data_IF_330010805086
#
_entry.id   IF_330010805086
#
_cell.length_a   1.000
_cell.length_b   1.000
_cell.length_c   1.000
_cell.angle_alpha   90.00
_cell.angle_beta   90.00
_cell.angle_gamma   90.00
#
_symmetry.space_group_name_H-M   'P 1'
#
loop_
_entity.id
_entity.type
_entity.pdbx_description
1 polymer ?
#
# COMPACT_ATOMS: atom_id res chain seq x y z
N UNK A 1 -114.82 19.40 -39.31
CA UNK A 1 -114.46 19.56 -38.60
C UNK A 1 -113.69 18.58 -37.82
N UNK A 2 -114.38 17.38 -37.87
CA UNK A 2 -114.04 16.19 -36.48
C UNK A 2 -112.74 15.70 -36.81
N UNK A 3 -112.65 15.15 -38.41
CA UNK A 3 -111.30 14.33 -38.60
C UNK A 3 -110.42 15.23 -38.46
N UNK A 4 -109.89 16.56 -38.52
CA UNK A 4 -108.87 17.58 -38.07
C UNK A 4 -108.39 17.75 -36.75
N UNK A 5 -109.41 17.39 -35.72
CA UNK A 5 -109.36 17.65 -34.77
C UNK A 5 -108.53 16.21 -34.04
N UNK A 6 -109.03 15.01 -34.40
CA UNK A 6 -108.71 14.15 -34.28
C UNK A 6 -107.42 13.50 -34.44
N UNK A 7 -106.81 13.85 -35.56
CA UNK A 7 -105.35 14.38 -36.63
C UNK A 7 -104.65 15.14 -35.78
N UNK A 8 -104.88 16.37 -35.36
CA UNK A 8 -104.42 17.07 -34.47
C UNK A 8 -103.85 16.36 -32.84
N UNK A 9 -105.02 15.63 -32.16
CA UNK A 9 -104.86 15.02 -31.26
C UNK A 9 -103.58 13.51 -31.55
N UNK A 10 -103.60 12.80 -32.00
CA UNK A 10 -103.04 12.10 -32.41
C UNK A 10 -101.41 12.37 -33.13
N UNK A 11 -101.08 13.19 -33.46
CA UNK A 11 -100.10 13.63 -34.00
C UNK A 11 -99.08 15.09 -32.54
N UNK A 12 -100.03 15.22 -31.92
CA UNK A 12 -100.07 16.12 -30.48
C UNK A 12 -99.28 14.76 -29.51
N UNK A 13 -100.10 13.69 -29.52
CA UNK A 13 -99.92 12.66 -28.50
C UNK A 13 -98.52 11.61 -29.27
N UNK A 14 -98.22 11.41 -30.47
CA UNK A 14 -97.29 10.78 -30.87
C UNK A 14 -95.47 11.95 -31.16
N UNK A 15 -96.23 13.48 -30.93
CA UNK A 15 -94.83 14.38 -30.55
C UNK A 15 -94.45 14.39 -29.14
N UNK A 16 -95.68 14.26 -28.11
CA UNK A 16 -95.60 14.11 -26.60
C UNK A 16 -94.90 12.63 -26.53
N UNK A 17 -95.11 11.57 -26.45
CA UNK A 17 -94.11 10.04 -26.81
C UNK A 17 -93.09 10.31 -27.40
N UNK A 18 -92.71 10.59 -28.35
CA UNK A 18 -91.35 10.88 -28.62
C UNK A 18 -90.18 11.95 -27.60
N UNK A 19 -90.75 12.84 -27.64
CA UNK A 19 -90.62 14.22 -26.63
C UNK A 19 -89.74 13.47 -25.36
N UNK A 20 -91.01 12.36 -24.79
CA UNK A 20 -90.69 11.77 -23.73
C UNK A 20 -89.98 10.67 -23.42
N UNK A 21 -89.75 9.91 -24.33
CA UNK A 21 -88.87 9.44 -24.73
C UNK A 21 -87.31 9.94 -25.17
N UNK A 22 -87.00 10.84 -25.72
CA UNK A 22 -86.04 11.56 -25.68
C UNK A 22 -85.70 11.87 -24.26
N UNK A 23 -86.37 12.72 -23.48
CA UNK A 23 -86.22 13.09 -22.15
C UNK A 23 -85.84 11.95 -21.34
N UNK A 24 -86.62 11.26 -21.13
CA UNK A 24 -85.55 9.80 -20.27
C UNK A 24 -84.26 8.85 -21.20
N UNK A 25 -83.85 9.32 -22.53
CA UNK A 25 -82.37 9.06 -22.73
C UNK A 25 -82.66 7.54 -23.70
N UNK A 26 -84.22 7.82 -24.23
CA UNK A 26 -84.61 6.18 -25.29
C UNK A 26 -84.95 6.47 -26.23
N UNK A 27 -83.67 7.05 -27.15
CA UNK A 27 -83.63 7.40 -28.88
C UNK A 27 -84.07 6.25 -29.57
N UNK A 28 -84.36 5.30 -29.12
CA UNK A 28 -84.70 3.73 -30.20
C UNK A 28 -86.26 3.98 -30.70
N UNK A 29 -87.28 4.73 -29.89
CA UNK A 29 -88.52 5.09 -30.14
C UNK A 29 -89.01 5.77 -31.78
N UNK A 30 -89.62 4.69 -32.32
CA UNK A 30 -89.84 5.57 -33.71
C UNK A 30 -91.58 5.93 -33.73
N UNK A 31 -92.23 6.87 -34.20
CA UNK A 31 -93.20 7.34 -34.52
C UNK A 31 -93.78 6.63 -35.95
N UNK A 32 -95.18 6.48 -35.98
CA UNK A 32 -95.59 5.45 -37.41
C UNK A 32 -96.42 7.03 -37.97
N UNK A 33 -95.25 6.78 -38.93
CA UNK A 33 -95.30 8.40 -40.07
C UNK A 33 -96.57 8.02 -40.71
N UNK A 34 -96.68 6.89 -41.45
CA UNK A 34 -97.26 6.38 -42.14
C UNK A 34 -98.74 6.64 -41.61
N UNK A 35 -99.17 6.56 -40.30
CA UNK A 35 -100.58 6.87 -39.84
C UNK A 35 -101.05 8.06 -40.14
N UNK A 36 -100.46 8.74 -40.32
CA UNK A 36 -100.26 11.04 -40.99
C UNK A 36 -100.32 10.90 -42.18
N UNK A 37 -101.43 12.00 -42.82
CA UNK A 37 -101.08 13.20 -44.11
C UNK A 37 -100.61 14.48 -44.14
N UNK A 38 -99.84 14.96 -45.30
CA UNK A 38 -99.54 15.42 -45.41
C UNK A 38 -98.30 16.09 -44.47
N UNK A 39 -98.68 17.50 -44.34
CA UNK A 39 -97.27 18.01 -43.19
C UNK A 39 -97.21 17.38 -42.00
N UNK A 40 -97.96 16.79 -41.65
CA UNK A 40 -97.95 16.04 -40.42
C UNK A 40 -97.30 14.67 -40.39
N UNK A 41 -96.69 13.80 -41.28
CA UNK A 41 -96.08 13.02 -41.63
C UNK A 41 -94.81 13.22 -41.49
N UNK A 42 -94.71 14.63 -43.01
CA UNK A 42 -93.11 15.07 -42.39
C UNK A 42 -92.29 15.43 -41.38
N UNK A 43 -93.77 15.75 -40.04
CA UNK A 43 -92.96 16.56 -38.75
C UNK A 43 -92.43 14.55 -38.22
N UNK A 44 -93.79 13.77 -38.42
CA UNK A 44 -92.71 12.45 -37.85
C UNK A 44 -91.79 11.62 -38.07
N UNK A 45 -91.66 12.20 -39.72
CA UNK A 45 -90.71 11.64 -40.27
C UNK A 45 -89.14 12.47 -39.75
N UNK A 46 -89.61 13.71 -39.89
CA UNK A 46 -88.17 14.56 -39.44
C UNK A 46 -87.91 14.10 -37.86
N UNK A 47 -88.79 14.01 -36.77
CA UNK A 47 -88.39 13.72 -35.60
C UNK A 47 -88.09 12.44 -35.33
N UNK A 48 -88.66 11.32 -36.02
CA UNK A 48 -87.99 9.60 -36.26
C UNK A 48 -86.76 10.20 -36.94
N UNK A 49 -85.83 10.99 -37.31
CA UNK A 49 -84.62 10.84 -38.16
C UNK A 49 -83.96 11.47 -37.43
N UNK A 50 -84.27 12.62 -36.06
CA UNK A 50 -83.78 13.22 -34.97
C UNK A 50 -83.26 12.21 -34.19
N UNK A 51 -84.20 11.26 -33.91
CA UNK A 51 -84.42 10.01 -32.96
C UNK A 51 -83.40 8.97 -33.76
N UNK A 52 -83.14 8.75 -34.88
CA UNK A 52 -82.42 7.70 -35.22
C UNK A 52 -80.69 8.29 -34.94
N UNK A 53 -80.45 9.55 -36.03
CA UNK A 53 -79.50 10.29 -35.73
C UNK A 53 -78.86 10.67 -34.18
N UNK A 54 -79.32 10.92 -33.39
CA UNK A 54 -78.92 11.13 -31.86
C UNK A 54 -78.45 9.48 -31.34
N UNK A 55 -79.29 8.66 -31.66
CA UNK A 55 -79.28 7.13 -31.01
C UNK A 55 -77.90 6.86 -31.74
N UNK A 56 -77.64 6.97 -33.35
CA UNK A 56 -76.43 6.13 -33.75
C UNK A 56 -75.56 7.07 -33.51
N UNK A 57 -75.54 8.77 -33.31
CA UNK A 57 -74.30 9.08 -32.39
C UNK A 57 -73.86 8.62 -31.07
N UNK A 58 -74.57 8.68 -30.25
CA UNK A 58 -74.23 8.28 -28.70
C UNK A 58 -74.27 6.44 -28.48
N UNK A 59 -74.40 5.79 -29.57
CA UNK A 59 -73.87 4.29 -29.64
C UNK A 59 -72.79 4.29 -29.97
N UNK A 60 -72.21 5.20 -30.87
CA UNK A 60 -70.83 5.59 -31.80
C UNK A 60 -70.02 6.15 -30.61
N UNK A 61 -70.24 6.82 -29.22
CA UNK A 61 -69.86 7.53 -28.73
C UNK A 61 -69.56 6.56 -27.45
N UNK A 62 -70.51 5.92 -27.52
CA UNK A 62 -70.73 4.46 -25.92
C UNK A 62 -69.94 3.62 -26.49
N UNK A 63 -69.97 3.11 -27.77
CA UNK A 63 -68.70 1.96 -28.17
C UNK A 63 -67.17 2.19 -28.07
N UNK A 64 -66.82 3.77 -28.17
CA UNK A 64 -65.53 3.95 -28.07
C UNK A 64 -65.19 4.06 -26.71
N UNK A 65 -66.34 4.53 -25.99
CA UNK A 65 -65.70 4.48 -23.82
C UNK A 65 -65.37 3.28 -24.10
N UNK A 66 -66.50 1.90 -24.45
CA UNK A 66 -66.33 0.88 -23.89
C UNK A 66 -65.13 0.41 -24.56
N UNK A 67 -64.70 0.61 -25.43
CA UNK A 67 -63.51 -0.05 -26.34
C UNK A 67 -62.14 0.44 -25.35
N UNK A 68 -62.04 1.77 -25.27
CA UNK A 68 -61.16 2.68 -24.18
C UNK A 68 -61.07 1.89 -23.37
N UNK A 69 -62.51 1.57 -22.34
CA UNK A 69 -62.61 1.35 -20.84
C UNK A 69 -62.01 -0.45 -20.47
N UNK A 70 -62.24 -1.08 -22.15
CA UNK A 70 -61.03 -2.55 -22.43
C UNK A 70 -59.88 -2.41 -22.52
N UNK A 71 -58.94 -1.31 -22.52
CA UNK A 71 -57.72 -0.73 -23.34
C UNK A 71 -57.57 -0.87 -24.52
N UNK A 72 -58.45 -1.01 -25.46
CA UNK A 72 -58.05 -0.23 -26.88
C UNK A 72 -57.94 0.75 -27.40
N UNK A 73 -57.13 1.34 -27.54
CA UNK A 73 -56.75 2.59 -27.79
C UNK A 73 -56.68 2.94 -29.31
N UNK A 74 -56.85 1.88 -30.38
CA UNK A 74 -56.98 1.92 -31.57
C UNK A 74 -58.21 1.78 -32.46
N UNK A 75 -59.32 2.06 -30.93
CA UNK A 75 -60.59 2.56 -31.70
C UNK A 75 -60.79 4.14 -31.87
N UNK A 76 -61.86 4.33 -33.05
CA UNK A 76 -62.02 5.40 -32.90
C UNK A 76 -63.48 5.78 -33.74
N UNK A 77 -63.88 6.94 -33.32
CA UNK A 77 -65.38 7.50 -34.15
C UNK A 77 -65.07 7.39 -35.22
N UNK A 78 -65.99 7.17 -36.11
CA UNK A 78 -65.90 7.13 -37.95
C UNK A 78 -67.29 7.60 -38.55
N UNK A 79 -67.31 8.41 -39.23
CA UNK A 79 -68.66 8.55 -39.69
C UNK A 79 -69.00 10.79 -40.12
N UNK A 80 -69.70 10.45 -40.78
CA UNK A 80 -70.29 12.19 -41.03
C UNK A 80 -71.19 12.34 -39.67
N UNK A 81 -70.61 13.07 -38.89
CA UNK A 81 -71.27 13.85 -37.84
C UNK A 81 -71.21 15.69 -38.45
N UNK A 82 -72.15 15.96 -37.47
CA UNK A 82 -72.46 17.17 -38.07
C UNK A 82 -72.92 18.50 -36.55
N UNK A 83 -72.32 19.72 -36.48
CA UNK A 83 -72.33 20.34 -35.55
C UNK A 83 -71.88 19.85 -34.21
N UNK A 84 -72.55 19.64 -32.52
CA UNK A 84 -72.18 19.06 -31.50
C UNK A 84 -71.65 17.97 -31.89
N UNK A 85 -72.26 16.97 -32.81
CA UNK A 85 -71.68 15.25 -32.67
C UNK A 85 -70.26 15.46 -33.08
N UNK A 86 -69.89 16.52 -33.97
CA UNK A 86 -68.79 16.55 -35.15
C UNK A 86 -67.86 17.11 -33.86
N UNK A 87 -68.10 17.70 -32.78
CA UNK A 87 -67.22 18.10 -31.77
C UNK A 87 -67.05 17.14 -31.12
N UNK A 88 -67.61 16.81 -30.54
CA UNK A 88 -67.97 15.35 -29.76
C UNK A 88 -66.85 13.86 -30.07
N UNK A 89 -67.23 13.48 -31.51
CA UNK A 89 -66.59 12.78 -32.20
C UNK A 89 -64.88 13.17 -32.48
N UNK A 90 -64.70 14.29 -32.24
CA UNK A 90 -63.38 14.86 -32.67
C UNK A 90 -62.54 15.19 -31.20
N UNK A 91 -63.62 15.60 -30.43
CA UNK A 91 -62.61 15.51 -28.92
C UNK A 91 -62.38 14.00 -28.53
N UNK A 92 -63.59 13.36 -28.28
CA UNK A 92 -63.03 11.73 -28.24
C UNK A 92 -62.06 11.35 -28.51
N UNK A 93 -61.47 11.67 -30.24
CA UNK A 93 -60.71 10.34 -30.58
C UNK A 93 -59.49 11.29 -30.27
N UNK A 94 -59.73 12.60 -30.12
CA UNK A 94 -58.42 13.52 -29.16
C UNK A 94 -57.97 12.97 -28.26
N UNK A 95 -59.25 12.70 -27.36
CA UNK A 95 -58.84 11.72 -26.05
C UNK A 95 -57.99 10.83 -26.01
N UNK A 96 -58.08 9.55 -26.91
CA UNK A 96 -58.36 8.43 -27.61
C UNK A 96 -56.26 8.87 -27.73
N UNK A 97 -56.31 9.38 -28.53
CA UNK A 97 -54.79 9.66 -28.94
C UNK A 97 -53.65 10.12 -28.28
N UNK A 98 -54.31 11.11 -27.12
CA UNK A 98 -53.29 11.45 -25.84
C UNK A 98 -53.23 10.67 -24.78
N UNK A 99 -54.11 9.02 -24.22
CA UNK A 99 -53.83 8.29 -24.54
C UNK A 99 -53.05 7.37 -24.58
N UNK A 100 -52.86 7.19 -26.01
CA UNK A 100 -52.14 6.45 -27.03
C UNK A 100 -50.94 7.09 -26.16
N UNK A 101 -50.24 8.08 -26.95
CA UNK A 101 -49.10 9.26 -26.22
C UNK A 101 -48.75 8.81 -25.52
N UNK A 102 -49.76 9.14 -24.24
CA UNK A 102 -49.18 9.10 -22.94
C UNK A 102 -48.51 7.47 -22.26
N UNK A 103 -49.66 5.91 -22.93
CA UNK A 103 -49.29 4.84 -22.56
C UNK A 103 -47.50 4.52 -23.76
N UNK A 104 -47.19 5.06 -24.98
CA UNK A 104 -45.75 5.00 -25.74
C UNK A 104 -45.29 5.60 -24.78
N UNK A 105 -44.84 6.64 -24.18
CA UNK A 105 -43.95 7.40 -23.61
C UNK A 105 -43.78 6.37 -22.01
N UNK A 106 -45.13 5.71 -21.28
CA UNK A 106 -44.80 4.72 -20.43
C UNK A 106 -43.91 3.62 -20.81
N UNK A 107 -44.17 2.82 -21.90
CA UNK A 107 -43.82 1.82 -22.65
C UNK A 107 -42.41 1.68 -22.48
N UNK A 108 -41.91 3.01 -23.11
CA UNK A 108 -40.35 3.53 -23.43
C UNK A 108 -39.63 3.78 -22.10
N UNK A 109 -40.40 4.65 -21.20
CA UNK A 109 -39.69 4.98 -19.97
C UNK A 109 -39.57 3.23 -19.04
N UNK A 110 -40.37 2.90 -19.19
CA UNK A 110 -39.96 1.19 -19.35
C UNK A 110 -38.96 0.45 -19.27
N UNK A 111 -39.13 0.79 -20.63
CA UNK A 111 -37.91 -0.18 -21.26
C UNK A 111 -36.44 0.56 -20.93
N UNK A 112 -36.53 1.92 -20.68
CA UNK A 112 -35.04 2.43 -20.23
C UNK A 112 -34.86 2.11 -18.91
N UNK A 113 -35.60 1.77 -17.86
CA UNK A 113 -35.24 1.27 -16.48
C UNK A 113 -35.06 0.03 -16.53
N UNK A 114 -35.59 -0.85 -17.57
CA UNK A 114 -34.85 -2.38 -17.40
C UNK A 114 -33.23 -2.21 -18.11
N UNK A 115 -33.76 -1.54 -18.94
CA UNK A 115 -31.81 -1.38 -19.51
C UNK A 115 -31.40 -0.64 -18.62
N UNK A 116 -31.19 -0.01 -17.85
CA UNK A 116 -30.61 0.69 -16.68
C UNK A 116 -30.71 0.03 -15.89
N UNK A 117 -31.53 -0.93 -15.17
CA UNK A 117 -31.74 -2.10 -13.90
C UNK A 117 -30.74 -3.00 -14.38
N UNK A 118 -30.50 -3.73 -15.95
CA UNK A 118 -29.68 -4.87 -16.29
C UNK A 118 -28.10 -4.16 -15.88
N UNK A 119 -27.98 -2.99 -16.88
CA UNK A 119 -26.45 -2.21 -16.68
C UNK A 119 -25.65 -2.44 -14.98
N UNK A 120 -26.67 -1.81 -14.05
CA UNK A 120 -26.50 -2.11 -12.78
C UNK A 120 -26.34 -3.10 -12.19
N UNK A 121 -27.19 -3.96 -12.60
CA UNK A 121 -27.13 -5.40 -11.97
C UNK A 121 -25.47 -5.79 -12.66
N UNK A 122 -25.43 -6.06 -13.75
CA UNK A 122 -24.02 -6.03 -14.48
C UNK A 122 -22.92 -5.41 -13.67
N UNK A 123 -22.76 -4.35 -13.75
CA UNK A 123 -21.77 -3.22 -12.57
C UNK A 123 -21.42 -3.63 -11.43
N UNK A 124 -22.74 -4.46 -10.65
CA UNK A 124 -22.73 -4.92 -9.29
C UNK A 124 -21.86 -6.04 -9.74
N UNK A 125 -22.19 -6.97 -10.32
CA UNK A 125 -21.75 -8.15 -10.34
C UNK A 125 -20.24 -8.01 -10.13
N UNK A 126 -19.88 -6.77 -11.17
CA UNK A 126 -18.27 -6.76 -11.85
C UNK A 126 -17.40 -5.90 -10.40
N UNK A 127 -18.28 -4.87 -9.41
CA UNK A 127 -18.08 -4.84 -8.15
C UNK A 127 -17.61 -5.61 -7.21
N UNK A 128 -18.60 -6.69 -7.49
CA UNK A 128 -18.59 -7.59 -6.24
C UNK A 128 -17.40 -8.41 -6.74
N UNK A 129 -17.03 -8.62 -7.74
CA UNK A 129 -15.79 -9.95 -8.07
C UNK A 129 -14.83 -8.75 -7.47
N UNK A 130 -14.20 -7.36 -8.00
CA UNK A 130 -13.22 -6.81 -7.64
C UNK A 130 -13.17 -6.70 -5.58
N UNK A 131 -14.37 -6.43 -5.12
CA UNK A 131 -14.50 -6.54 -3.77
C UNK A 131 -13.82 -7.66 -3.10
N UNK A 132 -14.04 -8.69 -3.85
CA UNK A 132 -13.59 -10.36 -3.47
C UNK A 132 -12.41 -10.45 -3.74
N UNK A 133 -11.91 -9.76 -4.45
CA UNK A 133 -10.10 -9.67 -5.01
C UNK A 133 -9.65 -8.67 -3.86
N UNK A 134 -10.09 -8.04 -3.95
CA UNK A 134 -9.38 -6.31 -2.89
C UNK A 134 -9.23 -7.56 -1.05
N UNK A 135 -10.29 -8.14 -1.20
CA UNK A 135 -10.38 -8.89 0.28
C UNK A 135 -8.99 -9.83 0.07
N UNK A 136 -8.79 -10.46 -0.85
CA UNK A 136 -8.02 -11.27 -0.84
C UNK A 136 -6.66 -11.04 -0.75
N UNK A 137 -6.48 -9.48 -1.48
CA UNK A 137 -5.24 -8.93 -1.46
C UNK A 137 -4.98 -8.48 -0.32
N UNK A 138 -6.14 -7.72 0.59
CA UNK A 138 -5.83 -6.88 2.12
C UNK A 138 -5.24 -8.20 2.79
N UNK A 139 -6.05 -9.74 2.61
CA UNK A 139 -5.21 -10.51 3.55
C UNK A 139 -3.76 -10.87 3.15
N UNK A 140 -3.40 -11.01 2.17
CA UNK A 140 -1.76 -11.29 1.52
C UNK A 140 -1.12 -10.29 2.09
N UNK A 141 -1.39 -8.94 1.97
CA UNK A 141 -1.11 -7.98 2.45
C UNK A 141 -0.46 -7.64 3.82
N UNK A 142 -1.81 -8.39 4.69
CA UNK A 142 -1.54 -8.18 5.98
C UNK A 142 -0.59 -9.13 6.47
N UNK A 143 -0.64 -10.53 6.29
CA UNK A 143 -0.21 -11.59 6.14
C UNK A 143 1.70 -10.83 5.94
N UNK A 144 1.89 -10.24 5.19
CA UNK A 144 2.95 -9.38 4.48
C UNK A 144 3.57 -8.47 5.58
N UNK A 145 2.56 -7.32 6.08
CA UNK A 145 3.32 -6.80 7.19
C UNK A 145 3.43 -7.33 8.64
N UNK A 146 2.55 -8.65 8.65
CA UNK A 146 3.39 -9.50 9.69
C UNK A 146 4.70 -9.72 9.78
N UNK A 147 5.10 -10.22 8.82
CA UNK A 147 6.23 -11.10 8.93
C UNK A 147 7.33 -10.19 8.61
N UNK A 148 7.24 -8.67 8.03
CA UNK A 148 7.75 -7.39 7.62
C UNK A 148 8.02 -7.12 9.56
N UNK A 149 6.95 -7.07 10.37
CA UNK A 149 7.15 -6.53 11.99
C UNK A 149 8.10 -7.16 12.46
N UNK A 150 7.63 -8.56 12.19
CA UNK A 150 8.83 -9.88 12.99
C UNK A 150 10.30 -9.49 12.43
N UNK A 151 10.32 -9.09 11.23
CA UNK A 151 11.96 -9.15 10.66
C UNK A 151 12.51 -7.76 10.77
N UNK A 152 11.80 -6.51 11.15
CA UNK A 152 12.01 -5.14 11.36
C UNK A 152 12.30 -5.63 13.34
N UNK A 153 11.80 -6.06 13.83
CA UNK A 153 11.65 -6.15 15.28
C UNK A 153 12.85 -7.24 15.39
N UNK A 154 13.62 -8.16 14.32
CA UNK A 154 14.78 -8.77 14.96
C UNK A 154 15.94 -8.34 14.11
N UNK A 155 15.82 -7.10 13.06
CA UNK A 155 16.61 -5.97 12.71
C UNK A 155 17.46 -5.17 13.87
N UNK A 156 16.21 -4.92 14.68
CA UNK A 156 16.56 -4.11 15.77
C UNK A 156 17.15 -4.88 17.20
N UNK A 157 17.24 -6.26 17.30
CA UNK A 157 17.47 -6.89 18.42
C UNK A 157 19.10 -7.32 17.95
N UNK A 158 18.95 -7.58 16.60
CA UNK A 158 20.67 -7.71 16.21
C UNK A 158 21.44 -6.64 15.96
N UNK A 159 21.55 -5.41 15.94
CA UNK A 159 21.69 -4.47 15.71
C UNK A 159 21.98 -4.13 17.13
N UNK A 160 21.22 -4.48 18.27
CA UNK A 160 21.65 -4.44 19.76
C UNK A 160 22.39 -5.03 20.12
N UNK A 161 22.97 -6.87 19.74
CA UNK A 161 23.10 -7.58 20.05
C UNK A 161 24.88 -7.35 19.48
N UNK A 162 24.80 -6.81 18.03
CA UNK A 162 26.08 -6.70 17.42
C UNK A 162 27.01 -4.92 18.00
N UNK A 163 25.83 -4.38 18.40
CA UNK A 163 26.51 -3.29 19.27
C UNK A 163 27.26 -3.57 20.49
N UNK A 164 26.76 -4.60 21.37
CA UNK A 164 26.94 -5.01 22.27
C UNK A 164 28.44 -5.86 22.35
N UNK A 165 28.73 -6.64 21.12
CA UNK A 165 29.51 -7.49 20.68
C UNK A 165 30.69 -6.44 20.30
N UNK A 166 30.45 -5.47 19.50
CA UNK A 166 31.20 -4.27 18.85
C UNK A 166 32.24 -4.17 20.51
N UNK A 167 31.45 -3.31 21.18
CA UNK A 167 31.97 -2.85 22.28
C UNK A 167 32.56 -3.71 23.45
N UNK A 168 32.60 -4.78 23.54
CA UNK A 168 33.42 -5.90 24.10
C UNK A 168 34.54 -6.09 23.26
N UNK A 169 34.84 -6.11 21.99
CA UNK A 169 35.66 -6.47 21.14
C UNK A 169 36.63 -4.86 21.37
N UNK A 170 35.88 -3.87 21.54
CA UNK A 170 37.17 -2.53 21.61
C UNK A 170 37.20 -2.85 23.05
N UNK A 171 36.74 -3.20 24.32
CA UNK A 171 37.54 -3.19 25.26
C UNK A 171 38.63 -4.16 25.33
N UNK A 172 38.32 -5.79 24.83
CA UNK A 172 39.34 -6.46 24.21
C UNK A 172 40.75 -5.98 23.62
N UNK A 173 40.53 -5.17 22.52
CA UNK A 173 41.46 -4.49 21.73
C UNK A 173 41.98 -3.33 22.46
N UNK A 174 41.51 -2.58 23.65
CA UNK A 174 41.96 -1.68 24.63
C UNK A 174 43.31 -1.81 25.24
N UNK A 175 42.61 -3.02 25.71
CA UNK A 175 43.36 -4.38 26.97
C UNK A 175 44.78 -5.09 25.95
N UNK A 176 44.56 -5.14 24.81
CA UNK A 176 45.84 -5.50 24.28
C UNK A 176 46.60 -4.55 23.95
N UNK A 177 46.07 -3.24 23.55
CA UNK A 177 47.21 -2.10 23.28
C UNK A 177 47.80 -2.12 25.05
N UNK A 178 46.84 -1.39 25.68
CA UNK A 178 47.68 -1.61 27.05
C UNK A 178 49.12 -2.84 27.61
N UNK A 179 48.89 -3.85 27.07
CA UNK A 179 49.67 -4.87 27.09
C UNK A 179 50.77 -4.63 26.17
N UNK A 180 50.34 -4.07 24.99
CA UNK A 180 51.77 -3.44 24.17
C UNK A 180 52.69 -2.55 24.58
N UNK A 181 51.71 -1.86 25.15
CA UNK A 181 52.72 -0.50 25.83
C UNK A 181 53.71 -1.16 27.18
N UNK A 182 52.86 -1.70 27.70
CA UNK A 182 54.29 -2.53 28.74
C UNK A 182 55.16 -3.34 28.27
N UNK A 183 55.11 -4.04 26.65
CA UNK A 183 56.17 -4.12 26.17
C UNK A 183 57.08 -3.32 25.47
N UNK A 184 56.69 -2.40 25.34
CA UNK A 184 57.65 -1.34 24.79
C UNK A 184 58.33 -0.72 26.09
N UNK A 185 57.63 -0.75 27.47
CA UNK A 185 58.37 -0.19 28.03
C UNK A 185 59.54 -1.39 28.78
N UNK A 186 59.19 -2.28 28.81
CA UNK A 186 59.95 -3.42 29.20
C UNK A 186 61.41 -4.14 28.28
N UNK A 187 60.56 -3.69 26.54
CA UNK A 187 61.94 -3.52 25.82
C UNK A 187 63.24 -2.76 26.18
N UNK A 188 62.06 -1.29 26.52
CA UNK A 188 63.15 -0.07 26.74
C UNK A 188 64.45 0.26 27.47
N UNK A 189 63.78 -1.09 28.88
CA UNK A 189 64.10 -1.05 29.80
C UNK A 189 65.62 -2.16 29.50
N UNK A 190 65.33 -3.36 28.51
CA UNK A 190 66.26 -4.29 27.99
C UNK A 190 67.39 -3.18 27.38
N UNK A 191 66.75 -2.57 26.62
CA UNK A 191 67.99 -1.59 25.68
C UNK A 191 68.82 -0.69 26.99
N UNK A 192 68.30 -0.22 27.61
CA UNK A 192 69.30 0.17 28.59
C UNK A 192 70.15 -0.11 29.65
N UNK A 193 69.11 -1.26 30.28
CA UNK A 193 70.71 -2.52 30.42
C UNK A 193 71.46 -2.90 29.23
N UNK A 194 71.03 -3.04 28.18
CA UNK A 194 71.84 -3.92 27.21
C UNK A 194 73.47 -2.71 27.22
N UNK A 195 72.83 -1.43 26.89
CA UNK A 195 73.41 -0.35 27.30
C UNK A 195 74.63 -0.09 28.07
N UNK A 196 74.73 -0.07 29.22
CA UNK A 196 75.24 -0.32 30.89
C UNK A 196 76.18 -1.34 30.52
N UNK A 197 75.92 -2.88 30.26
CA UNK A 197 76.55 -4.06 29.66
C UNK A 197 77.54 -3.44 29.03
N UNK A 198 77.35 -3.39 27.95
CA UNK A 198 77.95 -2.27 26.74
C UNK A 198 79.34 -1.21 27.12
N UNK A 199 79.22 -0.44 28.31
CA UNK A 199 79.82 0.00 28.80
C UNK A 199 80.50 -0.79 29.71
N UNK A 200 80.28 -1.48 30.83
CA UNK A 200 80.92 -2.10 31.64
C UNK A 200 82.00 -2.67 30.91
N UNK A 201 81.56 -4.16 29.80
CA UNK A 201 82.52 -4.46 28.87
C UNK A 201 83.81 -3.74 28.21
N UNK A 202 83.57 -2.70 27.58
CA UNK A 202 84.50 -1.48 27.25
C UNK A 202 85.27 -0.78 28.69
N UNK A 203 84.97 -1.08 29.84
CA UNK A 203 85.67 -1.09 31.14
C UNK A 203 86.76 -2.14 31.10
N UNK A 204 85.66 -3.55 31.32
CA UNK A 204 86.67 -4.20 31.39
C UNK A 204 87.89 -4.45 30.32
N UNK A 205 87.90 -4.10 29.12
CA UNK A 205 88.60 -4.36 27.89
C UNK A 205 90.34 -3.48 28.04
N UNK A 206 89.23 -2.04 28.53
CA UNK A 206 90.54 -1.77 29.23
C UNK A 206 91.45 -1.96 30.40
N UNK A 207 90.73 -2.24 31.36
CA UNK A 207 91.71 -3.09 32.39
C UNK A 207 92.42 -4.04 31.79
N UNK A 208 91.72 -4.77 30.58
CA UNK A 208 92.99 -5.78 29.78
C UNK A 208 93.97 -5.33 29.10
N UNK A 209 93.94 -4.42 28.58
CA UNK A 209 94.96 -3.81 27.79
C UNK A 209 95.62 -3.40 28.89
N UNK A 210 95.36 -2.37 29.82
CA UNK A 210 96.41 -2.11 31.05
C UNK A 210 97.20 -3.20 31.59
N UNK A 211 96.57 -3.59 31.94
CA UNK A 211 97.33 -5.64 32.23
C UNK A 211 98.37 -6.17 31.34
N UNK A 212 97.70 -5.64 30.00
CA UNK A 212 98.48 -6.06 28.80
C UNK A 212 100.16 -5.53 28.92
N UNK A 213 99.71 -3.98 29.16
CA UNK A 213 101.00 -3.08 28.77
C UNK A 213 101.64 -3.19 30.27
N UNK A 214 101.08 -3.16 31.66
CA UNK A 214 102.13 -4.04 33.19
C UNK A 214 102.68 -5.35 32.54
N UNK A 215 102.11 -6.31 32.30
CA UNK A 215 102.80 -7.08 31.96
C UNK A 215 103.92 -7.09 31.23
N UNK A 216 104.27 -6.54 29.81
CA UNK A 216 105.38 -5.98 28.87
C UNK A 216 105.85 -5.33 29.80
N UNK A 217 105.76 -4.41 30.75
CA UNK A 217 106.83 -3.76 31.28
C UNK A 217 107.50 -4.73 31.89
N UNK A 218 107.32 -5.66 33.21
CA UNK A 218 107.53 -6.32 33.95
C UNK A 218 108.09 -7.41 33.71
N UNK A 219 107.80 -7.80 32.18
CA UNK A 219 108.51 -8.98 31.17
C UNK A 219 110.20 -8.03 30.14
N UNK A 220 109.92 -6.81 30.32
CA UNK A 220 111.37 -6.58 29.90
C UNK A 220 112.13 -5.91 31.03
N UNK A 221 111.30 -5.85 32.59
CA UNK A 221 112.15 -5.55 33.60
C UNK A 221 112.96 -7.09 34.09
N UNK A 222 112.10 -8.11 34.05
CA UNK A 222 112.60 -9.30 33.81
C UNK A 222 113.94 -9.64 33.15
N UNK A 223 113.77 -9.17 31.99
CA UNK A 223 114.69 -9.59 31.06
C UNK A 223 115.82 -8.84 31.38
N UNK A 224 116.16 -7.33 31.79
CA UNK A 224 116.80 -6.68 32.10
C UNK A 224 117.72 -7.52 33.58
N UNK A 225 117.00 -7.87 34.59
CA UNK A 225 117.54 -8.30 35.43
C UNK A 225 118.54 -9.77 35.61
N UNK A 226 118.50 -9.83 33.97
CA UNK A 226 119.33 -11.26 34.06
C UNK A 226 118.45 -12.77 34.53
N UNK A 227 119.63 -13.67 34.87
CA UNK A 227 119.21 -15.04 35.21
C UNK A 227 118.57 -14.91 36.47
N UNK A 228 118.58 -13.82 37.22
CA UNK A 228 117.55 -13.85 38.26
C UNK A 228 116.13 -13.42 38.03
N UNK A 229 115.88 -12.80 36.94
CA UNK A 229 114.64 -12.53 36.25
C UNK A 229 114.21 -13.50 35.79
N UNK A 230 114.19 -14.65 35.45
CA UNK A 230 113.55 -15.84 34.92
C UNK A 230 112.29 -15.97 35.32
N UNK A 231 112.19 -16.20 36.64
CA UNK A 231 110.62 -16.73 37.20
C UNK A 231 109.64 -15.71 36.80
N UNK A 232 109.96 -14.52 37.07
CA UNK A 232 109.22 -13.39 36.52
C UNK A 232 108.93 -12.84 35.31
N UNK A 233 109.72 -13.69 34.42
CA UNK A 233 109.73 -13.12 32.84
C UNK A 233 108.38 -14.35 32.51
N UNK A 234 108.58 -15.70 33.11
CA UNK A 234 107.56 -16.56 32.87
C UNK A 234 106.12 -15.97 33.35
N UNK A 235 105.92 -15.57 34.78
CA UNK A 235 104.74 -15.00 35.19
C UNK A 235 104.12 -13.71 34.70
N UNK A 236 105.21 -13.05 33.94
CA UNK A 236 104.46 -11.72 32.99
C UNK A 236 104.50 -12.25 32.09
N UNK A 237 104.89 -12.85 31.06
CA UNK A 237 104.58 -14.02 29.72
C UNK A 237 102.89 -14.38 30.07
N UNK A 238 102.59 -14.99 31.69
CA UNK A 238 101.76 -16.07 31.67
C UNK A 238 100.23 -14.77 31.46
N UNK A 239 100.49 -13.87 32.34
CA UNK A 239 99.69 -12.37 32.66
C UNK A 239 99.69 -11.84 31.69
N UNK A 240 100.21 -11.73 30.14
CA UNK A 240 100.74 -10.80 29.37
C UNK A 240 99.11 -11.48 28.13
N UNK A 241 99.55 -13.63 28.46
CA UNK A 241 98.34 -14.25 27.67
C UNK A 241 97.17 -14.64 27.62
N UNK A 242 96.91 -13.79 29.69
CA UNK A 242 95.68 -13.43 30.01
C UNK A 242 95.14 -12.49 29.78
N UNK A 243 95.59 -11.52 30.37
CA UNK A 243 95.23 -9.85 29.26
C UNK A 243 94.73 -10.31 27.96
N UNK A 244 95.63 -10.62 26.78
CA UNK A 244 95.12 -10.81 25.87
C UNK A 244 93.96 -11.87 25.37
N UNK A 245 93.69 -13.15 25.82
CA UNK A 245 92.65 -13.75 26.34
C UNK A 245 91.15 -12.66 26.66
N UNK A 246 91.30 -11.99 28.07
CA UNK A 246 90.57 -11.11 28.49
C UNK A 246 90.06 -10.26 27.87
N UNK A 247 91.14 -9.50 26.56
CA UNK A 247 90.26 -8.28 25.65
C UNK A 247 90.01 -9.00 24.37
N UNK A 248 90.02 -10.43 23.90
CA UNK A 248 89.44 -11.21 22.77
C UNK A 248 87.91 -11.42 23.47
N UNK A 249 88.00 -12.14 24.72
CA UNK A 249 86.28 -12.20 25.11
C UNK A 249 85.39 -10.84 25.61
N UNK A 250 86.06 -9.71 26.20
CA UNK A 250 85.46 -9.08 25.87
C UNK A 250 85.26 -8.07 24.71
N UNK A 251 85.74 -8.32 23.62
CA UNK A 251 85.57 -8.10 21.89
C UNK A 251 84.07 -8.79 21.87
N UNK A 252 84.49 -10.07 21.84
CA UNK A 252 83.40 -10.95 21.75
C UNK A 252 81.91 -10.72 22.51
N UNK A 253 81.86 -10.40 23.54
CA UNK A 253 80.94 -10.24 24.45
C UNK A 253 80.52 -8.57 24.14
N UNK A 254 81.12 -8.33 23.65
CA UNK A 254 80.60 -6.72 23.21
C UNK A 254 79.50 -6.75 21.84
N UNK A 255 80.25 -7.43 21.05
CA UNK A 255 79.68 -7.88 19.34
C UNK A 255 78.03 -8.95 19.83
N UNK A 256 78.06 -9.52 20.85
CA UNK A 256 77.13 -9.68 21.53
C UNK A 256 75.86 -9.08 22.27
N UNK A 257 76.68 -8.14 22.79
CA UNK A 257 75.39 -7.00 22.91
C UNK A 257 75.11 -6.14 22.04
N UNK A 258 76.25 -5.83 21.37
CA UNK A 258 75.37 -5.43 19.92
C UNK A 258 74.68 -5.66 19.38
N UNK A 259 74.61 -7.05 18.94
CA UNK A 259 73.84 -7.64 18.01
C UNK A 259 72.43 -7.66 18.85
N UNK A 260 72.75 -7.99 20.16
CA UNK A 260 71.16 -8.25 20.91
C UNK A 260 70.61 -6.69 21.14
N UNK A 261 71.33 -5.63 21.10
CA UNK A 261 70.61 -3.73 21.08
C UNK A 261 70.07 -3.79 19.94
N UNK A 262 70.40 -4.45 18.95
CA UNK A 262 69.87 -4.10 17.36
C UNK A 262 68.63 -5.24 17.20
N UNK A 263 68.50 -6.09 17.85
CA UNK A 263 67.37 -7.32 18.03
C UNK A 263 66.11 -6.56 18.69
N UNK A 264 66.56 -5.98 19.83
CA UNK A 264 65.84 -4.92 20.65
C UNK A 264 65.48 -3.75 20.16
N UNK A 265 65.65 -3.25 19.02
CA UNK A 265 65.66 -2.07 18.21
C UNK A 265 64.56 -2.71 17.60
N UNK A 266 64.39 -3.39 16.37
CA UNK A 266 63.97 -4.58 15.53
C UNK A 266 62.64 -4.54 16.37
N UNK A 267 62.83 -5.42 17.62
CA UNK A 267 61.62 -6.21 18.25
C UNK A 267 60.88 -4.55 18.84
N UNK A 268 61.09 -3.55 18.88
CA UNK A 268 60.31 -2.15 19.72
C UNK A 268 59.83 -1.85 18.25
N UNK A 269 60.41 -1.82 17.18
CA UNK A 269 59.81 -0.91 16.17
C UNK A 269 58.03 -1.96 15.71
N UNK A 270 58.30 -3.14 15.82
CA UNK A 270 57.49 -4.17 15.40
C UNK A 270 56.29 -4.37 16.99
N UNK A 271 56.57 -3.81 17.78
CA UNK A 271 55.59 -3.80 18.89
C UNK A 271 55.06 -3.01 18.64
N UNK A 272 55.77 -1.28 18.65
CA UNK A 272 55.00 -0.29 18.10
C UNK A 272 53.76 -0.10 16.90
N UNK A 273 54.01 -1.08 15.86
CA UNK A 273 53.69 -0.92 14.70
C UNK A 273 51.85 -1.91 14.94
N UNK A 274 52.41 -3.12 16.22
CA UNK A 274 51.39 -3.53 16.58
C UNK A 274 50.29 -2.64 17.41
N UNK A 275 50.77 -2.07 18.29
CA UNK A 275 49.83 -0.86 19.28
C UNK A 275 48.92 0.05 18.56
N UNK A 276 49.75 0.32 16.78
CA UNK A 276 49.33 1.04 16.29
C UNK A 276 47.86 0.92 15.64
N UNK A 277 48.44 -0.64 15.41
CA UNK A 277 47.17 -1.72 14.64
C UNK A 277 45.86 -1.96 15.67
N UNK A 278 46.45 -1.87 16.87
CA UNK A 278 45.25 -1.96 17.98
C UNK A 278 44.54 -0.94 18.36
N UNK A 279 45.07 0.23 18.24
CA UNK A 279 44.38 1.80 17.91
C UNK A 279 43.42 1.76 16.27
N UNK A 280 43.95 1.42 15.72
CA UNK A 280 43.10 1.46 14.41
C UNK A 280 41.92 0.25 14.40
N UNK A 281 41.96 -0.66 15.12
CA UNK A 281 40.91 -1.76 15.50
C UNK A 281 39.76 -1.02 16.31
N UNK A 282 40.06 -0.30 17.00
CA UNK A 282 39.25 0.22 18.52
C UNK A 282 38.53 1.19 17.68
N UNK A 283 39.45 2.00 16.65
CA UNK A 283 38.63 3.31 15.75
C UNK A 283 37.72 2.57 14.99
N UNK A 284 38.10 1.00 14.24
CA UNK A 284 36.89 0.92 13.14
C UNK A 284 35.97 0.23 14.26
N UNK A 285 36.18 -0.79 15.32
CA UNK A 285 34.95 -0.86 16.13
C UNK A 285 34.34 0.40 16.45
N UNK A 286 34.69 1.09 17.02
CA UNK A 286 33.44 2.54 17.13
C UNK A 286 32.63 2.88 15.81
N UNK A 287 33.25 3.02 15.07
CA UNK A 287 32.25 3.04 14.09
C UNK A 287 31.21 2.04 13.19
N UNK A 288 31.35 0.63 13.72
CA UNK A 288 30.83 -0.52 13.76
C UNK A 288 29.67 0.15 14.89
N UNK A 289 30.18 0.69 15.92
CA UNK A 289 28.82 0.83 17.02
C UNK A 289 28.53 1.90 16.60
N UNK A 290 28.52 3.07 15.94
CA UNK A 290 27.91 3.83 15.85
C UNK A 290 26.85 3.94 14.32
N UNK A 291 27.45 2.58 13.66
CA UNK A 291 26.38 2.35 12.33
C UNK A 291 25.11 1.47 13.00
N UNK A 292 25.35 0.39 13.82
CA UNK A 292 24.79 -0.14 14.68
C UNK A 292 23.45 0.39 15.18
N UNK A 293 23.63 1.30 16.08
CA UNK A 293 23.22 2.46 16.58
C UNK A 293 21.95 3.13 15.57
N UNK A 294 22.36 3.54 14.59
CA UNK A 294 21.46 3.67 13.99
C UNK A 294 20.36 3.41 12.69
N UNK A 295 20.95 1.70 12.56
CA UNK A 295 20.13 0.46 12.24
C UNK A 295 19.39 0.61 13.32
N UNK A 296 19.53 0.53 14.67
CA UNK A 296 18.43 0.14 15.77
C UNK A 296 17.75 1.49 15.75
N UNK A 297 17.78 2.98 15.10
CA UNK A 297 16.90 3.79 15.64
C UNK A 297 15.92 4.08 14.12
N UNK A 298 16.60 3.27 12.69
CA UNK A 298 15.78 2.98 11.69
C UNK A 298 14.80 1.87 11.58
N UNK A 299 15.57 0.86 12.18
CA UNK A 299 14.35 -0.22 12.52
C UNK A 299 13.28 -0.10 13.30
N UNK A 300 13.39 0.72 14.90
CA UNK A 300 12.48 1.63 15.31
C UNK A 300 11.52 2.50 14.81
N UNK A 301 11.62 3.43 13.80
CA UNK A 301 11.16 4.48 12.82
C UNK A 301 10.44 3.31 11.88
N UNK A 302 11.21 2.46 11.65
CA UNK A 302 10.22 1.39 10.57
C UNK A 302 9.50 0.67 11.38
N UNK A 303 9.25 0.28 12.16
CA UNK A 303 7.98 -0.10 13.35
C UNK A 303 6.84 0.55 13.76
N UNK A 304 7.54 2.28 13.83
CA UNK A 304 6.09 2.32 13.69
C UNK A 304 5.47 2.88 12.78
N UNK A 305 6.09 3.20 11.69
CA UNK A 305 5.94 3.25 9.88
C UNK A 305 4.93 1.94 9.49
N UNK A 306 4.70 0.71 9.86
CA UNK A 306 4.37 -0.47 9.76
C UNK A 306 3.20 -0.63 10.66
N UNK A 307 3.19 -0.26 11.79
CA UNK A 307 2.31 0.06 12.62
C UNK A 307 0.97 0.90 12.09
N UNK A 308 1.06 1.94 11.57
CA UNK A 308 0.41 2.88 10.67
C UNK A 308 -0.06 2.43 9.71
N UNK A 309 0.60 1.88 8.67
CA UNK A 309 0.29 0.73 7.37
C UNK A 309 -0.75 -0.15 8.25
N UNK A 310 -0.50 -1.08 9.16
CA UNK A 310 -2.00 -1.98 9.39
C UNK A 310 -2.80 -1.35 9.95
N UNK A 311 -2.82 -0.07 10.74
CA UNK A 311 -3.78 0.93 10.68
C UNK A 311 -4.85 0.98 9.45
N UNK A 312 -4.19 1.43 8.54
CA UNK A 312 -4.85 1.35 7.29
C UNK A 312 -5.53 0.68 6.50
N UNK A 313 -4.42 -0.92 6.86
CA UNK A 313 -5.21 -2.12 5.81
C UNK A 313 -6.52 -2.51 6.87
N UNK A 314 -6.56 -1.82 8.17
CA UNK A 314 -7.72 -2.55 8.77
C UNK A 314 -9.03 -1.35 8.29
N UNK A 315 -8.48 0.20 8.21
CA UNK A 315 -9.64 0.91 7.39
C UNK A 315 -10.20 0.41 5.58
N UNK A 316 -8.89 0.00 5.25
CA UNK A 316 -9.34 -0.56 3.89
C UNK A 316 -10.28 -2.14 4.43
N UNK A 317 -9.86 -2.60 5.12
CA UNK A 317 -11.00 -3.59 5.19
C UNK A 317 -12.33 -3.46 5.76
N UNK A 318 -12.38 -2.35 6.31
CA UNK A 318 -13.77 -2.59 6.73
C UNK A 318 -14.64 -1.35 5.54
N UNK A 319 -14.08 -0.74 4.71
CA UNK A 319 -14.50 -0.35 3.44
C UNK A 319 -14.57 -1.22 2.70
N UNK A 320 -13.85 -2.25 2.76
CA UNK A 320 -13.98 -3.56 1.68
C UNK A 320 -15.40 -4.32 2.48
N UNK A 321 -15.52 -4.33 3.35
CA UNK A 321 -17.11 -4.95 4.07
C UNK A 321 -18.43 -3.95 3.61
N UNK A 322 -18.32 -2.44 3.85
CA UNK A 322 -19.12 -2.25 3.90
C UNK A 322 -19.45 -1.85 1.87
N UNK A 323 -18.27 -1.94 0.65
CA UNK A 323 -18.66 -2.45 -0.60
C UNK A 323 -19.71 -3.37 -0.76
N UNK A 324 -19.13 -5.02 -0.13
CA UNK A 324 -19.70 -6.13 -0.19
C UNK A 324 -21.28 -5.66 -0.03
N UNK A 325 -22.01 -5.10 1.20
CA UNK A 325 -23.07 -4.60 1.93
C UNK A 325 -23.92 -3.77 0.36
N UNK A 326 -22.82 -2.84 0.05
CA UNK A 326 -23.26 -1.93 -0.63
C UNK A 326 -24.32 -2.71 -1.90
N UNK A 327 -22.98 -3.74 -2.16
CA UNK A 327 -23.27 -4.58 -3.80
C UNK A 327 -24.85 -5.20 -3.61
N UNK A 328 -24.52 -6.02 -2.38
CA UNK A 328 -26.01 -6.42 -1.76
C UNK A 328 -27.23 -5.85 -2.01
N UNK A 329 -27.50 -4.65 -1.46
CA UNK A 329 -28.59 -3.26 -1.31
C UNK A 329 -28.85 -2.98 -2.88
N UNK A 330 -27.83 -2.81 -3.70
CA UNK A 330 -28.01 -2.33 -5.08
C UNK A 330 -28.06 -3.13 -6.22
N UNK A 331 -27.85 -4.79 -5.80
CA UNK A 331 -28.35 -5.37 -6.74
C UNK A 331 -30.18 -6.20 -5.93
N UNK A 332 -29.79 -5.94 -4.63
CA UNK A 332 -32.08 -6.05 -4.66
C UNK A 332 -32.49 -4.80 -4.97
N UNK A 333 -31.91 -3.66 -4.88
CA UNK A 333 -32.66 -2.64 -5.75
C UNK A 333 -32.60 -2.72 -7.32
N UNK A 334 -31.91 -3.00 -7.75
CA UNK A 334 -32.00 -3.22 -9.29
C UNK A 334 -33.06 -3.82 -9.41
N UNK A 335 -32.99 -5.59 -9.49
CA UNK A 335 -34.05 -6.57 -9.31
C UNK A 335 -35.51 -5.56 -8.89
N UNK A 336 -35.42 -5.02 -8.09
CA UNK A 336 -36.93 -4.69 -7.74
C UNK A 336 -37.51 -3.53 -8.65
N UNK A 337 -36.50 -2.73 -9.43
CA UNK A 337 -36.93 -1.91 -10.45
C UNK A 337 -37.16 -2.79 -11.91
N UNK A 338 -36.89 -3.91 -11.99
CA UNK A 338 -37.12 -4.98 -12.85
C UNK A 338 -37.73 -5.25 -12.89
N UNK A 339 -38.92 -5.54 -11.55
CA UNK A 339 -39.72 -6.54 -11.23
C UNK A 339 -40.82 -4.80 -11.41
N UNK A 340 -40.59 -4.17 -11.22
CA UNK A 340 -42.00 -2.49 -11.17
C UNK A 340 -42.07 -1.96 -12.71
N UNK A 341 -40.97 -2.18 -13.32
CA UNK A 341 -40.89 -2.12 -14.82
C UNK A 341 -41.99 -2.94 -15.59
#
# INVERSE_FOLDING_TARGET
MRTTKHSLQAINQAITELAQAAASGDFSRRGDAERFQYDFRGMVVGLNRLMELTEGNLSALSALLRAVAQGDLTARMHGEFHGVFAQMRDDANATVEQLTGIVGRIQQATTAINTAAGEIAAGNDDLSRRTEQQAANLEETAASMEELTSTVKQNAEHAHQANRLAQDTAGVASRGGAVVEQVVETMTGIAAASKKMAEIIGVIDGIAFQTNILALNAAVEAARAGEQGRGFAVVASEVRALAQRSATAAHEIKGLIDASVGKIDDGTALVNGAGDTMREVVASVRRVTDIMSEIAAASQEQSAGIEQVGKTIVQMDEVTQQNAALVEEATAAARAMEEQA
#
